data_IF_573593664248
#
_entry.id   IF_573593664248
#
_cell.length_a   1.000
_cell.length_b   1.000
_cell.length_c   1.000
_cell.angle_alpha   90.00
_cell.angle_beta   90.00
_cell.angle_gamma   90.00
#
_symmetry.space_group_name_H-M   'P 1'
#
loop_
_entity.id
_entity.type
_entity.pdbx_description
1 polymer ?
#
# COMPACT_ATOMS: atom_id res chain seq x y z
N UNK A 1 -3.75 20.44 -7.57
CA UNK A 1 -3.44 19.58 -8.59
C UNK A 1 -2.71 18.32 -7.93
N UNK A 2 -3.37 17.18 -7.17
CA UNK A 2 -2.89 15.90 -6.84
C UNK A 2 -2.80 14.87 -8.32
N UNK A 3 -1.19 15.18 -8.01
CA UNK A 3 -0.89 14.36 -9.79
C UNK A 3 -1.02 13.19 -8.72
N UNK A 4 -1.64 12.34 -9.64
CA UNK A 4 -2.00 11.01 -9.71
C UNK A 4 -0.97 10.39 -10.94
N UNK A 5 0.61 10.07 -10.14
CA UNK A 5 1.33 9.18 -10.80
C UNK A 5 0.35 7.97 -11.11
N UNK A 6 0.58 7.45 -12.88
CA UNK A 6 0.17 6.46 -13.12
C UNK A 6 0.67 5.28 -12.51
N UNK A 7 0.17 4.55 -11.64
CA UNK A 7 0.29 3.78 -10.88
C UNK A 7 0.98 2.61 -11.73
N UNK A 8 2.57 2.33 -11.37
CA UNK A 8 2.94 1.38 -12.98
C UNK A 8 2.49 -0.12 -12.34
N UNK A 9 1.72 -0.52 -13.42
CA UNK A 9 1.40 -1.65 -13.23
C UNK A 9 2.42 -2.84 -13.52
N UNK A 10 2.67 -3.98 -12.98
CA UNK A 10 3.70 -4.95 -13.13
C UNK A 10 3.02 -5.77 -13.56
N UNK A 11 3.55 -6.46 -14.52
CA UNK A 11 2.67 -7.57 -15.62
C UNK A 11 3.30 -9.34 -14.71
N UNK A 12 3.74 -9.08 -13.36
CA UNK A 12 4.27 -10.11 -12.73
C UNK A 12 4.73 -9.42 -11.67
N UNK A 13 4.60 -10.36 -10.42
CA UNK A 13 4.58 -10.14 -9.29
C UNK A 13 6.32 -9.91 -9.03
N UNK A 14 6.74 -8.24 -8.53
CA UNK A 14 7.83 -7.99 -8.31
C UNK A 14 8.78 -9.36 -7.71
N UNK A 15 10.05 -9.17 -8.42
CA UNK A 15 10.98 -9.94 -7.78
C UNK A 15 12.40 -9.26 -6.94
N UNK A 16 13.40 -9.45 -6.54
CA UNK A 16 14.40 -9.05 -5.31
C UNK A 16 14.98 -7.65 -5.85
N UNK A 17 14.96 -7.85 -7.50
CA UNK A 17 15.72 -6.65 -7.87
C UNK A 17 14.72 -5.64 -8.02
N UNK A 18 13.39 -6.00 -8.49
CA UNK A 18 12.37 -5.17 -8.39
C UNK A 18 11.97 -4.27 -7.35
N UNK A 19 12.05 -4.75 -5.89
CA UNK A 19 11.85 -4.00 -5.18
C UNK A 19 13.11 -3.50 -4.48
N UNK A 20 14.18 -4.08 -5.01
CA UNK A 20 15.49 -3.18 -4.88
C UNK A 20 15.56 -1.65 -5.15
N UNK A 21 14.93 -1.58 -6.89
CA UNK A 21 14.77 -0.10 -7.66
C UNK A 21 13.36 0.24 -6.88
N UNK A 22 12.58 0.18 -6.41
CA UNK A 22 11.04 0.92 -5.79
C UNK A 22 11.63 1.14 -5.17
N UNK A 23 12.16 0.34 -3.86
CA UNK A 23 12.83 1.93 -2.52
C UNK A 23 14.07 2.67 -3.04
N UNK A 24 14.73 2.29 -3.77
CA UNK A 24 15.48 3.24 -4.47
C UNK A 24 14.94 4.36 -5.02
N UNK A 25 13.52 4.66 -5.47
CA UNK A 25 12.55 5.12 -5.99
C UNK A 25 12.08 5.93 -5.02
N UNK A 26 11.43 5.24 -4.17
CA UNK A 26 10.59 5.82 -2.77
C UNK A 26 11.27 6.54 -2.52
N UNK A 27 13.05 5.95 -2.21
CA UNK A 27 13.73 6.99 -1.23
C UNK A 27 14.40 8.21 -2.18
N UNK A 28 14.63 7.94 -3.30
CA UNK A 28 15.26 8.94 -4.34
C UNK A 28 14.14 10.55 -4.08
N UNK A 29 12.74 10.06 -4.34
CA UNK A 29 11.14 11.25 -4.31
C UNK A 29 11.29 11.41 -3.18
N UNK A 30 11.83 10.96 -1.95
CA UNK A 30 11.04 11.25 -0.87
C UNK A 30 9.36 10.73 -0.26
N UNK A 31 8.84 10.18 -1.36
CA UNK A 31 7.39 9.96 -1.62
C UNK A 31 7.33 8.43 -1.64
N UNK A 32 6.20 7.49 -1.25
CA UNK A 32 5.88 6.26 -1.43
C UNK A 32 5.77 5.98 -2.82
N UNK A 33 6.12 5.31 -3.03
CA UNK A 33 5.96 4.56 -4.79
C UNK A 33 4.79 3.32 -4.36
N UNK A 34 3.53 3.48 -5.16
CA UNK A 34 2.64 2.82 -5.34
C UNK A 34 2.30 2.02 -6.55
N UNK A 35 2.86 0.24 -6.99
CA UNK A 35 2.63 -0.24 -7.93
C UNK A 35 1.07 -1.63 -7.93
N UNK A 36 0.93 -1.76 -8.76
CA UNK A 36 0.05 -2.63 -8.80
C UNK A 36 0.51 -4.04 -9.56
N UNK A 37 -0.25 -4.85 -8.87
CA UNK A 37 0.43 -6.25 -9.15
C UNK A 37 -0.69 -7.71 -9.23
N UNK A 38 -0.57 -8.40 -10.17
CA UNK A 38 -1.44 -9.56 -10.33
C UNK A 38 -0.99 -10.44 -8.91
N UNK A 39 -2.39 -10.94 -8.51
CA UNK A 39 -2.49 -12.10 -7.41
C UNK A 39 -2.63 -13.20 -8.59
N UNK A 40 -2.18 -14.53 -7.52
CA UNK A 40 -2.48 -16.02 -7.75
C UNK A 40 -4.24 -16.22 -7.79
N UNK A 41 -5.42 -15.44 -7.59
CA UNK A 41 -6.46 -15.92 -7.38
C UNK A 41 -7.44 -14.97 -8.49
N UNK A 42 -6.24 -14.45 -9.27
CA UNK A 42 -6.72 -13.73 -10.62
C UNK A 42 -7.49 -11.91 -10.07
N UNK A 43 -7.05 -11.74 -9.12
CA UNK A 43 -8.03 -10.61 -8.62
C UNK A 43 -6.10 -9.36 -8.48
N UNK A 44 -6.31 -8.00 -8.62
CA UNK A 44 -5.10 -7.55 -8.62
C UNK A 44 -4.49 -6.83 -6.75
N UNK A 45 -3.47 -6.57 -6.51
CA UNK A 45 -3.27 -6.42 -4.97
C UNK A 45 -2.02 -4.67 -5.56
N UNK A 46 -1.97 -4.03 -4.39
CA UNK A 46 -1.39 -3.23 -4.68
C UNK A 46 -0.15 -3.22 -3.77
N UNK A 47 1.30 -2.89 -4.10
CA UNK A 47 1.96 -2.86 -3.57
C UNK A 47 2.91 -1.54 -3.28
N UNK A 48 3.02 -1.43 -1.98
CA UNK A 48 3.25 0.12 -1.14
C UNK A 48 4.85 -0.13 -0.67
N UNK A 49 5.72 0.99 -1.38
CA UNK A 49 7.40 1.22 -1.01
C UNK A 49 7.45 2.37 -0.53
N UNK A 50 7.84 2.17 0.78
CA UNK A 50 7.75 4.14 1.47
C UNK A 50 8.81 4.30 1.38
N UNK A 51 9.54 5.69 1.18
CA UNK A 51 10.50 6.02 1.20
C UNK A 51 12.15 5.91 2.59
N UNK A 52 11.06 5.29 3.29
CA UNK A 52 12.38 4.49 4.69
C UNK A 52 12.86 3.24 4.34
N UNK A 53 11.52 2.42 3.35
CA UNK A 53 12.30 1.38 2.86
C UNK A 53 10.96 0.07 3.09
N UNK A 54 10.14 0.33 3.92
CA UNK A 54 9.50 -0.51 4.35
C UNK A 54 8.17 -0.62 3.28
N UNK A 55 7.98 -1.93 2.81
CA UNK A 55 6.98 -2.96 2.05
C UNK A 55 5.71 -3.25 2.31
N UNK A 56 4.72 -2.92 2.01
CA UNK A 56 3.32 -3.44 2.47
C UNK A 56 2.68 -3.72 1.06
N UNK A 57 1.92 -5.17 1.00
CA UNK A 57 1.03 -5.52 0.03
C UNK A 57 -0.33 -5.19 0.85
N UNK A 58 -0.96 -4.50 -0.08
CA UNK A 58 -2.51 -4.17 0.04
C UNK A 58 -3.41 -4.99 -0.84
N UNK A 59 -4.12 -6.54 0.02
CA UNK A 59 -4.98 -6.88 -0.31
C UNK A 59 -6.28 -6.45 -0.27
N UNK A 60 -6.90 -6.36 -1.71
CA UNK A 60 -8.28 -6.26 -1.33
C UNK A 60 -8.77 -4.54 -1.21
N UNK A 61 -8.77 -3.71 -2.18
CA UNK A 61 -9.39 -2.46 -2.23
C UNK A 61 -10.21 -2.50 -2.89
N UNK A 62 -11.34 -3.47 -2.60
CA UNK A 62 -12.86 -2.78 -2.53
C UNK A 62 -13.03 -2.03 -1.65
N UNK A 63 -13.75 -1.18 -2.28
CA UNK A 63 -14.70 -0.12 -1.37
C UNK A 63 -15.96 -0.72 -0.49
N UNK A 64 -15.88 -1.99 -0.63
CA UNK A 64 -17.03 -2.61 0.49
C UNK A 64 -16.28 -3.47 1.52
N UNK A 65 -14.87 -3.10 1.72
CA UNK A 65 -13.33 -2.82 2.89
C UNK A 65 -13.32 -2.15 3.41
N UNK A 66 -13.65 -0.87 2.88
CA UNK A 66 -13.03 0.50 3.16
C UNK A 66 -14.75 0.60 3.72
N UNK A 67 -14.96 0.32 5.08
CA UNK A 67 -16.28 0.96 5.72
C UNK A 67 -16.43 2.59 6.17
N UNK A 68 -17.43 3.23 5.05
CA UNK A 68 -16.83 4.42 4.67
C UNK A 68 -17.59 5.62 5.85
N UNK A 69 -18.43 4.87 6.13
CA UNK A 69 -19.43 4.91 7.71
C UNK A 69 -18.65 5.15 9.02
N UNK A 70 -17.22 4.69 9.15
CA UNK A 70 -16.88 4.78 10.64
C UNK A 70 -16.25 6.23 10.80
N UNK A 71 -16.36 6.93 11.70
CA UNK A 71 -16.11 8.41 12.06
C UNK A 71 -14.75 7.99 12.57
N UNK A 72 -14.07 8.99 12.51
CA UNK A 72 -12.81 9.04 12.27
C UNK A 72 -12.09 9.08 13.79
N UNK A 73 -12.97 9.17 14.66
CA UNK A 73 -12.91 8.71 16.18
C UNK A 73 -13.23 7.64 16.48
N UNK A 74 -14.11 6.98 15.70
CA UNK A 74 -14.00 5.36 15.57
C UNK A 74 -12.94 4.89 15.26
N UNK A 75 -12.68 5.31 14.15
CA UNK A 75 -11.38 4.91 13.71
C UNK A 75 -10.24 4.71 14.95
N UNK A 76 -10.03 6.16 15.21
CA UNK A 76 -9.04 6.48 16.29
C UNK A 76 -9.35 5.45 17.94
N UNK A 77 -10.18 5.42 18.09
CA UNK A 77 -10.34 4.80 19.38
C UNK A 77 -10.03 3.24 19.16
N UNK A 78 -10.46 2.37 18.09
CA UNK A 78 -10.18 1.21 17.92
C UNK A 78 -8.53 1.16 17.78
N UNK A 79 -7.51 2.09 17.64
CA UNK A 79 -6.08 2.02 16.75
C UNK A 79 -5.84 2.01 18.46
N UNK A 80 -5.99 2.84 19.42
CA UNK A 80 -5.83 3.16 21.24
C UNK A 80 -6.31 1.31 21.75
N UNK A 81 -7.65 1.21 21.38
CA UNK A 81 -7.45 -0.06 21.85
C UNK A 81 -6.33 -1.49 21.87
N UNK A 82 -5.91 -1.46 20.68
CA UNK A 82 -5.20 -2.35 20.00
C UNK A 82 -3.78 -2.57 20.78
N UNK A 83 -3.45 -1.33 21.16
CA UNK A 83 -2.08 -0.95 21.80
C UNK A 83 -2.56 -1.50 23.69
N UNK A 84 -3.41 -1.74 24.01
CA UNK A 84 -3.24 -2.11 25.34
C UNK A 84 -3.61 -3.59 25.53
N UNK A 85 -2.59 -4.33 25.25
CA UNK A 85 -2.27 -5.98 25.36
C UNK A 85 -1.13 -6.43 25.06
N UNK A 86 0.01 -5.87 25.41
CA UNK A 86 1.29 -6.19 26.09
C UNK A 86 1.93 -6.37 27.20
#
# INVERSE_FOLDING_TARGET
>A
MRSSSPASSLDSPPDAEAIAELRNQASAQGESVEVTVPAADGDTKRFVVSPRGTCVVLQNTREDSFNPSVAPEEVAASLQEDSTDA
#
